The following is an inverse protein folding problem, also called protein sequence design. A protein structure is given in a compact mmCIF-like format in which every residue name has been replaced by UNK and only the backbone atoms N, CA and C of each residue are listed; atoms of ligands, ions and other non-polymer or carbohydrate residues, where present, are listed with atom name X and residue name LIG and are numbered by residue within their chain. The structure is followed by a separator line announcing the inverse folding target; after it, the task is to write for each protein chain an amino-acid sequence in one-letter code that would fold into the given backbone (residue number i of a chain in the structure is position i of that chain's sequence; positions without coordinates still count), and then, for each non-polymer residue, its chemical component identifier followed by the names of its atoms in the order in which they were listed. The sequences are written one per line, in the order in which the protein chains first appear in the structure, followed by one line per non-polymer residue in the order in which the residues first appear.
data_IF_486907958450
#
_entry.id   IF_486907958450
#
_cell.length_a   1.000
_cell.length_b   1.000
_cell.length_c   1.000
_cell.angle_alpha   90.00
_cell.angle_beta   90.00
_cell.angle_gamma   90.00
#
_symmetry.space_group_name_H-M   'P 1'
#
loop_
_entity.id
_entity.type
_entity.pdbx_description
1 polymer ?
#
# COMPACT_ATOMS: atom_id res chain seq x y z
N UNK A 1 13.09 10.12 -23.99
CA UNK A 1 12.05 10.14 -23.50
C UNK A 1 11.18 10.88 -22.73
N UNK A 2 11.51 11.15 -21.64
CA UNK A 2 10.90 11.86 -20.76
C UNK A 2 10.85 13.66 -21.16
N UNK A 3 12.04 14.03 -22.16
CA UNK A 3 11.27 15.74 -22.30
C UNK A 3 10.76 15.88 -22.92
N UNK A 4 10.37 14.90 -24.23
CA UNK A 4 8.92 15.28 -25.18
C UNK A 4 7.64 14.90 -24.65
N UNK A 5 7.76 13.91 -23.28
CA UNK A 5 6.61 13.78 -22.52
C UNK A 5 6.65 15.26 -21.75
N UNK A 6 7.35 15.52 -21.17
CA UNK A 6 7.23 17.46 -20.57
C UNK A 6 6.91 18.45 -21.06
N UNK A 7 7.57 18.12 -22.62
CA UNK A 7 7.06 19.54 -23.78
C UNK A 7 5.44 19.03 -24.06
N UNK A 8 5.10 18.07 -24.36
CA UNK A 8 3.38 17.64 -24.51
C UNK A 8 2.43 17.85 -23.73
N UNK A 9 3.05 17.72 -22.61
CA UNK A 9 2.16 18.25 -20.87
C UNK A 9 2.37 19.57 -20.80
N UNK A 10 3.33 20.31 -21.69
CA UNK A 10 3.04 21.68 -21.57
C UNK A 10 2.23 22.46 -22.45
N UNK A 11 1.67 21.82 -23.79
CA UNK A 11 0.80 21.90 -24.77
C UNK A 11 -0.18 21.90 -24.46
N UNK A 12 -1.05 20.63 -23.59
CA UNK A 12 -2.20 20.52 -23.68
C UNK A 12 -3.33 21.08 -23.12
N UNK A 13 -4.10 21.14 -23.35
CA UNK A 13 -5.34 22.32 -22.61
C UNK A 13 -5.14 21.53 -21.06
N UNK A 14 -5.79 22.85 -20.04
CA UNK A 14 -5.50 23.14 -18.99
C UNK A 14 -6.86 21.92 -18.00
N UNK A 15 -7.97 21.70 -19.25
CA UNK A 15 -9.26 20.99 -18.69
C UNK A 15 -9.40 20.38 -19.80
N UNK A 16 -9.41 18.83 -19.81
CA UNK A 16 -9.47 17.36 -20.93
C UNK A 16 -10.98 17.04 -20.63
N UNK A 17 -11.81 17.26 -21.91
CA UNK A 17 -13.19 16.95 -21.87
C UNK A 17 -12.95 15.40 -21.99
N UNK A 18 -13.65 14.03 -21.78
CA UNK A 18 -13.34 13.00 -21.53
C UNK A 18 -15.18 12.53 -21.77
N UNK A 19 -14.94 11.53 -23.11
CA UNK A 19 -16.41 10.52 -23.30
C UNK A 19 -16.74 9.25 -22.93
N UNK A 20 -17.02 8.96 -21.91
CA UNK A 20 -17.07 7.88 -21.40
C UNK A 20 -18.16 6.94 -21.21
N UNK A 21 -18.30 5.99 -22.58
CA UNK A 21 -19.41 5.40 -22.89
C UNK A 21 -20.62 6.30 -22.58
N UNK A 22 -20.70 7.43 -23.54
CA UNK A 22 -21.21 8.37 -23.87
C UNK A 22 -21.69 9.62 -22.66
N UNK A 23 -20.91 9.29 -21.99
CA UNK A 23 -21.03 10.37 -20.75
C UNK A 23 -20.04 11.51 -21.12
N UNK A 24 -19.90 12.56 -20.82
CA UNK A 24 -18.80 13.78 -21.05
C UNK A 24 -18.50 13.99 -19.61
N UNK A 25 -17.50 13.73 -18.88
CA UNK A 25 -16.74 14.58 -17.84
C UNK A 25 -15.53 15.27 -18.81
N UNK A 26 -15.73 16.29 -17.57
CA UNK A 26 -14.07 17.70 -18.25
C UNK A 26 -13.68 17.60 -16.32
N UNK A 27 -12.39 17.40 -16.35
CA UNK A 27 -11.39 17.41 -15.68
C UNK A 27 -10.18 18.32 -15.63
N UNK A 28 -9.53 18.47 -14.48
CA UNK A 28 -7.82 19.55 -15.01
C UNK A 28 -7.29 18.05 -15.63
N UNK A 29 -6.08 18.61 -16.03
CA UNK A 29 -5.13 17.68 -16.85
C UNK A 29 -4.29 17.37 -15.55
N UNK A 30 -4.06 17.79 -14.57
CA UNK A 30 -2.96 17.75 -13.44
C UNK A 30 -3.89 16.67 -12.75
N UNK A 31 -5.07 16.44 -12.47
CA UNK A 31 -6.02 15.19 -11.98
C UNK A 31 -5.58 14.05 -12.99
N UNK A 32 -5.64 13.85 -14.20
CA UNK A 32 -5.29 13.10 -15.11
C UNK A 32 -4.16 12.58 -15.24
N UNK A 33 -3.26 13.65 -15.05
CA UNK A 33 -1.68 13.19 -14.93
C UNK A 33 -1.19 12.84 -13.82
N UNK A 34 -1.51 12.53 -12.71
CA UNK A 34 -1.40 12.45 -11.40
C UNK A 34 -0.70 11.27 -10.75
N UNK A 35 -1.01 10.42 -11.07
CA UNK A 35 -0.33 9.09 -11.38
C UNK A 35 0.14 8.87 -12.40
N UNK A 36 1.56 9.07 -11.90
CA UNK A 36 2.57 8.53 -13.54
C UNK A 36 2.48 7.39 -13.43
N UNK A 37 2.65 7.30 -15.25
CA UNK A 37 2.52 5.85 -16.21
C UNK A 37 1.32 5.38 -15.84
N UNK A 38 -0.03 5.91 -15.33
CA UNK A 38 -1.30 5.73 -15.90
C UNK A 38 -1.66 5.63 -17.33
N UNK A 39 -2.46 5.20 -17.49
CA UNK A 39 -3.14 5.39 -19.05
C UNK A 39 -3.33 6.52 -19.25
N UNK A 40 -4.09 7.63 -18.62
CA UNK A 40 -3.96 9.46 -19.16
C UNK A 40 -2.46 9.55 -18.87
N UNK A 41 -1.99 9.40 -18.31
CA UNK A 41 -0.47 9.85 -17.82
C UNK A 41 0.35 9.93 -18.88
N UNK A 42 0.26 8.47 -19.63
CA UNK A 42 0.66 8.20 -21.74
C UNK A 42 0.34 8.43 -22.32
N UNK A 43 -1.69 8.53 -22.47
CA UNK A 43 -1.97 9.06 -23.25
C UNK A 43 -1.67 10.86 -23.70
N UNK A 44 -2.01 11.36 -22.82
CA UNK A 44 -1.62 13.25 -22.38
C UNK A 44 -0.45 13.26 -22.58
N UNK A 45 0.65 12.47 -22.05
CA UNK A 45 2.32 12.95 -22.80
C UNK A 45 2.72 12.47 -23.79
N UNK A 46 2.25 11.65 -24.75
CA UNK A 46 2.77 11.15 -25.91
C UNK A 46 2.71 11.88 -26.96
N UNK A 47 1.59 12.89 -26.66
CA UNK A 47 1.00 13.75 -27.82
C UNK A 47 0.54 13.02 -29.43
N UNK A 48 0.76 11.87 -29.10
CA UNK A 48 -0.15 11.18 -30.41
C UNK A 48 -1.68 10.51 -30.25
N UNK A 49 -2.15 11.09 -29.05
CA UNK A 49 -3.92 11.20 -29.22
C UNK A 49 -4.04 12.43 -29.17
N UNK A 50 -4.92 12.46 -30.65
CA UNK A 50 -5.85 13.68 -30.18
C UNK A 50 -7.13 13.22 -30.22
N UNK A 51 -7.89 14.30 -29.61
CA UNK A 51 -9.53 14.49 -29.34
C UNK A 51 -10.11 13.60 -30.38
N UNK A 52 -11.24 12.85 -30.69
CA UNK A 52 -11.72 12.60 -31.99
C UNK A 52 -11.81 12.95 -33.07
N UNK A 53 -11.79 12.85 -34.51
CA UNK A 53 -12.35 14.13 -35.04
C UNK A 53 -13.53 14.35 -35.25
N UNK A 54 -13.93 15.85 -34.80
CA UNK A 54 -15.50 15.94 -34.42
C UNK A 54 -15.69 16.58 -33.54
N UNK A 55 -15.41 16.29 -32.21
CA UNK A 55 -15.53 16.26 -30.89
C UNK A 55 -14.24 16.83 -30.33
N UNK A 56 -14.21 17.98 -29.13
CA UNK A 56 -12.80 18.42 -28.36
C UNK A 56 -12.85 17.13 -27.38
N UNK A 57 -13.32 16.11 -26.98
CA UNK A 57 -13.43 15.23 -25.82
C UNK A 57 -12.53 13.83 -26.25
N UNK A 58 -12.01 12.91 -25.81
CA UNK A 58 -11.39 11.64 -25.55
C UNK A 58 -12.75 10.25 -25.36
N UNK A 59 -12.51 9.68 -26.53
CA UNK A 59 -13.79 8.73 -26.24
C UNK A 59 -12.95 7.75 -25.43
N UNK A 60 -13.84 7.25 -24.54
CA UNK A 60 -13.16 5.56 -23.21
C UNK A 60 -14.45 5.17 -23.39
N UNK A 61 -14.30 3.41 -23.99
CA UNK A 61 -15.42 2.57 -24.05
C UNK A 61 -15.60 2.08 -22.24
N UNK A 62 -15.67 2.79 -21.82
CA UNK A 62 -16.08 2.14 -19.91
C UNK A 62 -17.41 2.71 -19.68
N UNK A 63 -17.29 2.06 -18.10
CA UNK A 63 -19.13 2.32 -17.73
C UNK A 63 -19.21 3.69 -16.86
N UNK A 64 -19.86 4.49 -17.63
CA UNK A 64 -19.58 6.43 -16.71
C UNK A 64 -19.70 6.70 -15.36
N UNK A 65 -20.43 5.61 -14.64
CA UNK A 65 -21.15 4.96 -12.98
C UNK A 65 -19.44 4.72 -12.21
N UNK A 66 -18.77 3.72 -12.69
CA UNK A 66 -17.79 3.37 -12.02
C UNK A 66 -16.61 4.19 -12.58
N UNK A 67 -16.58 4.67 -14.01
CA UNK A 67 -15.54 6.25 -13.81
C UNK A 67 -15.22 6.86 -13.04
N UNK A 68 -16.87 7.49 -12.08
CA UNK A 68 -16.62 8.70 -11.05
C UNK A 68 -15.78 8.52 -10.15
N UNK A 69 -15.74 7.20 -9.71
CA UNK A 69 -14.91 6.24 -8.74
C UNK A 69 -13.31 6.65 -8.94
N UNK A 70 -13.12 6.25 -9.94
CA UNK A 70 -11.61 6.06 -10.73
C UNK A 70 -11.17 7.78 -10.75
N UNK A 71 -11.97 8.33 -11.02
CA UNK A 71 -12.14 9.81 -11.60
C UNK A 71 -11.70 10.70 -10.28
N UNK A 72 -12.28 10.44 -8.89
CA UNK A 72 -12.17 10.72 -7.25
C UNK A 72 -10.80 10.46 -7.01
N UNK A 73 -10.22 8.60 -7.01
CA UNK A 73 -9.02 8.33 -7.14
C UNK A 73 -8.08 9.35 -7.65
N UNK A 74 -7.97 9.39 -8.94
CA UNK A 74 -7.35 10.36 -9.64
C UNK A 74 -7.45 11.91 -8.89
N UNK A 75 -8.26 12.23 -8.66
CA UNK A 75 -7.80 13.61 -7.68
C UNK A 75 -7.81 13.66 -6.29
N UNK A 76 -7.89 12.81 -5.30
CA UNK A 76 -7.43 12.81 -4.10
C UNK A 76 -6.24 11.70 -3.80
N UNK A 77 -6.17 10.78 -4.48
CA UNK A 77 -4.93 9.80 -4.23
C UNK A 77 -5.70 8.69 -3.59
N UNK A 78 -6.75 8.66 -3.20
CA UNK A 78 -7.41 7.74 -1.54
C UNK A 78 -8.60 6.69 -2.91
N UNK A 79 -8.07 5.74 -2.52
CA UNK A 79 -9.29 4.48 -2.97
C UNK A 79 -11.10 4.86 -2.07
N UNK A 80 -11.34 4.98 -3.17
CA UNK A 80 -12.97 5.01 -2.19
C UNK A 80 -13.63 4.06 -2.16
N UNK A 81 -13.89 3.57 -0.72
CA UNK A 81 -14.88 2.66 -0.65
C UNK A 81 -15.85 1.91 -1.50
N UNK A 82 -15.75 1.10 -1.78
CA UNK A 82 -16.48 -0.01 -3.09
C UNK A 82 -17.60 -0.37 -2.14
N UNK A 83 -18.25 0.12 -1.14
CA UNK A 83 -19.04 -0.19 0.20
C UNK A 83 -20.31 0.24 -1.08
N UNK A 84 -21.51 -0.70 -0.74
CA UNK A 84 -22.48 -0.42 -1.88
C UNK A 84 -22.59 -1.02 -3.36
N UNK A 85 -21.03 -1.19 -3.74
CA UNK A 85 -21.11 -2.00 -4.77
C UNK A 85 -21.22 -3.54 -4.91
N UNK A 86 -21.80 -4.25 -6.12
CA UNK A 86 -22.43 -5.44 -6.25
C UNK A 86 -21.11 -6.20 -6.18
N UNK A 87 -21.22 -7.31 -6.32
CA UNK A 87 -19.68 -8.66 -6.81
C UNK A 87 -19.59 -8.09 -8.56
N UNK A 88 -20.39 -8.12 -9.16
CA UNK A 88 -20.35 -7.76 -10.41
C UNK A 88 -19.53 -6.34 -10.54
N UNK A 89 -20.49 -5.26 -10.35
CA UNK A 89 -19.91 -4.05 -10.21
C UNK A 89 -18.38 -3.33 -9.71
N UNK A 90 -17.94 -4.08 -8.82
CA UNK A 90 -16.74 -4.25 -7.89
C UNK A 90 -16.01 -4.76 -8.85
N UNK A 91 -16.30 -6.25 -9.99
CA UNK A 91 -15.26 -6.87 -10.46
C UNK A 91 -14.85 -6.01 -11.87
N UNK A 92 -15.75 -5.48 -12.60
CA UNK A 92 -16.21 -4.27 -13.14
C UNK A 92 -14.81 -3.18 -13.60
N UNK A 93 -15.31 -2.56 -11.98
CA UNK A 93 -14.90 -1.70 -11.62
C UNK A 93 -13.34 -1.67 -10.90
N UNK A 94 -12.64 -3.07 -10.65
CA UNK A 94 -11.15 -3.41 -10.69
C UNK A 94 -10.77 -3.87 -12.23
N UNK A 95 -11.55 -4.18 -13.63
CA UNK A 95 -11.13 -4.20 -14.22
C UNK A 95 -10.97 -2.87 -14.90
N UNK A 96 -11.66 -2.25 -14.30
CA UNK A 96 -11.36 -0.47 -15.31
C UNK A 96 -10.82 0.06 -14.81
N UNK A 97 -10.21 -0.03 -13.49
CA UNK A 97 -8.84 0.65 -12.39
C UNK A 97 -7.43 0.00 -13.38
N UNK A 98 -7.38 -1.56 -13.76
CA UNK A 98 -6.57 -2.17 -14.43
C UNK A 98 -6.25 -1.55 -15.55
N UNK A 99 -7.17 -1.36 -16.58
CA UNK A 99 -7.13 -0.86 -17.78
C UNK A 99 -6.53 0.68 -18.08
N UNK A 100 -7.19 1.47 -16.62
CA UNK A 100 -6.69 2.86 -17.18
C UNK A 100 -5.06 3.03 -16.02
N UNK A 101 -4.09 1.46 -15.91
CA UNK A 101 -3.51 1.49 -15.34
C UNK A 101 -3.40 2.31 -14.10
N UNK A 102 -4.73 2.29 -12.84
CA UNK A 102 -4.56 3.47 -11.85
C UNK A 102 -5.15 2.65 -10.78
N UNK A 103 -4.37 1.13 -11.11
CA UNK A 103 -3.79 0.35 -9.68
C UNK A 103 -2.98 1.57 -9.11
N UNK A 104 -3.08 1.23 -7.84
CA UNK A 104 -2.14 2.03 -6.89
C UNK A 104 -0.77 2.04 -6.89
N UNK A 105 0.15 2.43 -7.31
CA UNK A 105 1.52 2.75 -7.58
C UNK A 105 2.31 0.68 -7.68
N UNK A 106 3.38 0.61 -8.47
CA UNK A 106 3.47 -0.88 -8.39
C UNK A 106 3.59 -1.28 -7.08
N UNK A 107 2.72 -2.06 -6.28
CA UNK A 107 3.23 -2.18 -5.21
C UNK A 107 4.61 -2.49 -4.67
N UNK A 108 5.58 -2.10 -3.93
CA UNK A 108 6.89 -2.70 -3.95
C UNK A 108 6.49 -4.29 -3.99
N UNK A 109 7.61 -4.83 -4.22
CA UNK A 109 7.47 -5.89 -4.45
C UNK A 109 8.11 -6.41 -2.78
N UNK A 110 7.43 -6.53 -1.71
CA UNK A 110 8.48 -6.80 -0.88
C UNK A 110 9.07 -8.59 -0.22
N UNK A 111 9.73 -8.85 0.06
CA UNK A 111 10.32 -9.99 0.40
C UNK A 111 10.55 -9.74 1.93
N UNK A 112 10.39 -10.95 2.40
CA UNK A 112 11.53 -11.16 3.76
C UNK A 112 13.12 -11.05 3.25
N UNK A 113 13.94 -10.47 4.07
CA UNK A 113 15.49 -10.43 3.80
C UNK A 113 15.63 -11.88 4.66
N UNK A 114 16.54 -12.73 3.12
CA UNK A 114 17.28 -13.76 4.02
C UNK A 114 17.82 -13.02 4.56
N UNK A 115 18.69 -12.48 4.65
CA UNK A 115 19.93 -11.88 5.64
C UNK A 115 19.80 -10.84 6.70
N UNK A 116 18.63 -10.76 6.75
CA UNK A 116 17.84 -9.59 7.79
C UNK A 116 16.58 -10.40 8.93
N UNK A 117 16.46 -11.77 9.32
CA UNK A 117 15.97 -12.25 9.76
C UNK A 117 16.58 -12.97 11.19
N UNK A 118 15.55 -13.53 12.04
CA UNK A 118 16.25 -14.43 12.99
C UNK A 118 16.17 -15.61 12.74
N UNK A 119 17.36 -16.51 13.35
CA UNK A 119 17.98 -18.02 12.44
C UNK A 119 16.67 -18.98 13.26
N UNK A 120 15.50 -18.60 13.99
CA UNK A 120 14.80 -19.09 14.74
C UNK A 120 13.24 -18.69 13.86
N UNK A 121 13.60 -18.46 12.43
CA UNK A 121 12.72 -17.87 11.87
C UNK A 121 12.70 -18.67 10.24
N UNK A 122 11.83 -19.08 9.61
CA UNK A 122 11.62 -20.14 8.40
C UNK A 122 11.48 -19.23 7.45
N UNK A 123 11.75 -18.69 6.34
CA UNK A 123 11.31 -18.44 5.25
C UNK A 123 11.20 -19.24 3.85
N UNK A 124 9.70 -18.85 3.55
CA UNK A 124 9.30 -19.85 2.30
C UNK A 124 8.08 -19.18 1.23
N UNK A 125 7.94 -19.50 0.09
CA UNK A 125 6.71 -19.06 -0.92
C UNK A 125 7.81 -17.83 -1.32
N UNK A 126 8.40 -18.14 -2.12
CA UNK A 126 9.38 -17.07 -2.26
C UNK A 126 9.91 -15.93 -1.46
N UNK A 127 10.33 -15.99 -0.28
CA UNK A 127 10.73 -15.40 1.02
C UNK A 127 9.45 -14.07 1.48
N UNK A 128 8.00 -14.38 0.77
CA UNK A 128 7.18 -13.98 1.08
C UNK A 128 6.44 -13.46 2.68
N UNK A 129 6.44 -15.76 2.70
CA UNK A 129 6.22 -16.30 4.03
C UNK A 129 7.26 -16.29 5.16
N UNK A 130 6.86 -16.03 6.30
CA UNK A 130 8.05 -16.10 7.42
C UNK A 130 7.01 -16.94 8.74
N UNK A 131 7.83 -17.66 9.21
CA UNK A 131 7.12 -18.74 10.11
C UNK A 131 8.48 -19.09 11.57
N UNK A 132 7.56 -18.77 12.74
CA UNK A 132 8.69 -19.31 13.53
C UNK A 132 8.25 -20.25 14.00
N UNK A 133 9.47 -21.20 14.14
CA UNK A 133 10.25 -22.99 13.77
C UNK A 133 10.76 -23.37 15.33
N UNK A 134 11.27 -22.04 16.32
CA UNK A 134 11.94 -22.67 17.40
C UNK A 134 11.13 -21.86 18.86
N UNK A 135 10.68 -22.87 19.82
CA UNK A 135 10.00 -22.43 21.37
C UNK A 135 11.81 -22.64 21.94
N UNK A 136 12.11 -20.58 21.38
CA UNK A 136 12.94 -20.09 22.89
C UNK A 136 12.45 -19.42 23.77
N UNK A 137 11.98 -19.74 25.03
CA UNK A 137 11.34 -18.98 26.00
C UNK A 137 12.21 -17.43 26.21
N UNK A 138 10.65 -16.94 26.19
CA UNK A 138 10.93 -14.87 26.10
C UNK A 138 10.98 -14.08 25.60
N UNK A 139 11.51 -14.42 24.44
CA UNK A 139 11.95 -13.20 23.54
C UNK A 139 11.46 -13.32 21.98
N UNK A 140 10.70 -12.04 21.57
CA UNK A 140 10.59 -11.41 20.23
C UNK A 140 11.88 -11.81 19.22
N UNK A 141 11.32 -12.48 18.29
CA UNK A 141 11.92 -12.87 16.81
C UNK A 141 11.75 -11.75 15.86
N UNK A 142 12.09 -11.43 14.94
CA UNK A 142 11.83 -10.55 14.02
C UNK A 142 12.43 -11.10 12.68
N UNK A 143 11.88 -10.37 11.49
CA UNK A 143 11.94 -10.42 10.06
C UNK A 143 11.74 -9.01 9.56
N UNK A 144 12.53 -8.85 9.13
CA UNK A 144 13.05 -7.38 8.20
C UNK A 144 12.76 -7.60 6.84
N UNK A 145 11.91 -6.74 5.87
CA UNK A 145 11.67 -6.90 4.45
C UNK A 145 13.21 -6.04 3.73
N UNK A 146 13.27 -6.80 2.63
CA UNK A 146 14.79 -6.68 1.60
C UNK A 146 14.85 -4.90 1.68
N UNK A 147 13.63 -4.18 1.52
CA UNK A 147 13.35 -2.71 0.92
C UNK A 147 12.67 -1.87 1.83
N UNK A 148 12.71 -0.46 1.73
CA UNK A 148 11.88 0.36 3.01
C UNK A 148 10.94 0.49 1.75
N UNK A 149 9.60 0.99 3.28
CA UNK A 149 8.36 1.29 2.59
C UNK A 149 8.57 2.61 1.96
N UNK A 150 8.06 2.24 0.95
CA UNK A 150 7.47 3.71 -0.20
C UNK A 150 5.99 4.24 -0.13
N UNK A 151 5.34 3.46 0.23
CA UNK A 151 4.01 3.36 -0.09
C UNK A 151 3.13 2.42 0.78
N UNK A 152 3.21 1.51 0.91
CA UNK A 152 2.21 0.78 1.06
C UNK A 152 2.81 -0.78 0.99
N UNK A 153 2.28 -1.56 2.52
CA UNK A 153 2.51 -3.02 2.40
C UNK A 153 1.55 -3.90 2.80
N UNK A 154 0.65 -5.40 2.70
CA UNK A 154 -0.29 -5.57 3.31
C UNK A 154 0.62 -6.98 3.71
N UNK A 155 0.48 -7.96 5.15
CA UNK A 155 0.60 -8.87 5.50
C UNK A 155 -0.67 -9.68 5.78
N UNK A 156 -0.86 -10.55 5.49
CA UNK A 156 -1.53 -11.70 5.73
C UNK A 156 -1.07 -12.57 6.72
N UNK A 157 -2.22 -12.48 8.29
CA UNK A 157 -2.03 -13.60 9.18
C UNK A 157 -2.42 -14.84 9.43
N UNK A 158 -1.10 -15.68 8.41
CA UNK A 158 -1.70 -16.97 7.94
C UNK A 158 -1.89 -18.05 9.10
N UNK A 159 -1.27 -18.04 9.97
CA UNK A 159 -1.08 -18.97 11.51
C UNK A 159 -1.18 -18.05 12.84
N UNK A 160 -2.08 -17.71 13.60
CA UNK A 160 -2.00 -17.06 14.91
C UNK A 160 -2.32 -18.06 15.89
N UNK A 161 -0.51 -18.54 16.79
CA UNK A 161 -0.13 -19.25 17.54
C UNK A 161 0.11 -18.77 18.82
N UNK A 162 0.30 -17.19 18.76
CA UNK A 162 0.60 -16.38 19.89
C UNK A 162 0.56 -15.07 19.90
N UNK A 163 1.71 -14.22 20.89
CA UNK A 163 1.98 -12.87 20.58
C UNK A 163 2.88 -12.52 19.71
N UNK A 164 2.45 -11.28 18.62
CA UNK A 164 3.19 -11.19 17.45
C UNK A 164 3.19 -9.55 17.27
N UNK A 165 3.72 -9.36 16.41
CA UNK A 165 3.46 -7.84 15.97
C UNK A 165 3.95 -7.24 14.41
N UNK A 166 2.92 -6.21 13.62
CA UNK A 166 2.95 -6.11 12.64
C UNK A 166 3.60 -4.45 12.70
N UNK A 167 4.71 -4.06 11.53
CA UNK A 167 5.44 -2.60 11.80
C UNK A 167 6.46 -2.20 10.87
N UNK A 168 6.46 -0.96 11.22
CA UNK A 168 7.83 -0.54 10.26
C UNK A 168 8.38 0.07 11.24
N UNK A 169 9.88 -0.07 11.06
CA UNK A 169 10.97 0.60 12.07
C UNK A 169 12.42 0.29 11.53
N UNK A 170 13.63 1.33 11.58
CA UNK A 170 14.91 0.88 11.17
C UNK A 170 15.43 -0.29 10.74
N UNK A 171 16.26 -0.06 9.84
CA UNK A 171 17.00 -1.45 9.34
C UNK A 171 18.64 -1.32 9.82
N UNK A 172 19.20 -0.08 9.95
CA UNK A 172 20.18 -0.16 10.52
C UNK A 172 20.18 -0.57 12.05
N UNK A 173 21.40 -1.37 12.79
CA UNK A 173 21.54 -1.61 14.09
C UNK A 173 20.36 -2.54 14.65
N UNK A 174 19.59 -2.71 13.40
CA UNK A 174 18.48 -3.25 14.00
C UNK A 174 18.62 -4.80 14.79
N UNK A 175 17.95 -5.53 16.05
CA UNK A 175 18.12 -6.50 16.74
C UNK A 175 17.04 -7.59 16.16
N UNK A 176 17.26 -8.26 15.67
CA UNK A 176 16.35 -9.30 14.73
C UNK A 176 16.21 -10.60 16.23
N UNK A 177 17.12 -10.47 17.12
CA UNK A 177 17.16 -11.82 18.02
C UNK A 177 16.67 -11.63 18.94
N UNK A 178 16.16 -10.26 19.92
CA UNK A 178 15.89 -10.36 20.97
C UNK A 178 14.45 -8.87 20.83
N UNK A 179 14.07 -8.42 21.88
CA UNK A 179 12.68 -7.35 21.95
C UNK A 179 13.51 -6.21 22.34
N UNK A 180 14.92 -6.01 21.93
CA UNK A 180 15.24 -4.59 22.38
C UNK A 180 15.28 -3.51 21.45
N UNK A 181 15.02 -3.97 19.83
CA UNK A 181 14.25 -2.94 19.00
C UNK A 181 12.82 -2.54 18.72
N UNK A 182 12.25 -3.25 19.45
CA UNK A 182 10.94 -2.87 19.14
C UNK A 182 10.11 -1.91 20.14
N UNK A 183 10.65 -1.17 20.88
CA UNK A 183 10.30 -0.13 20.83
C UNK A 183 10.78 1.16 19.74
N UNK A 184 11.63 0.73 19.36
CA UNK A 184 12.47 1.60 17.82
C UNK A 184 11.14 1.35 16.60
N UNK A 185 10.25 1.49 16.54
CA UNK A 185 9.26 0.84 15.84
C UNK A 185 7.90 1.44 15.92
N UNK A 186 7.12 1.73 14.81
CA UNK A 186 5.72 1.54 14.53
C UNK A 186 5.25 0.55 14.31
N UNK A 187 4.17 -0.29 14.97
CA UNK A 187 3.53 -1.52 15.27
C UNK A 187 2.29 -1.79 15.95
N UNK A 188 1.77 -2.49 15.34
CA UNK A 188 0.29 -3.23 15.67
C UNK A 188 0.62 -4.73 16.34
N UNK A 189 0.16 -4.63 16.98
CA UNK A 189 0.12 -5.75 17.37
C UNK A 189 -0.79 -6.67 18.00
N UNK A 190 -1.02 -7.70 18.28
CA UNK A 190 -1.74 -8.79 17.91
C UNK A 190 -3.14 -8.81 18.68
N UNK A 191 -2.95 -8.17 20.33
CA UNK A 191 -3.74 -8.05 21.04
C UNK A 191 -4.96 -6.80 20.99
N UNK A 192 -4.48 -5.97 19.81
CA UNK A 192 -5.15 -4.58 19.96
C UNK A 192 -3.71 -3.90 19.60
N UNK A 193 -3.47 -3.18 20.17
CA UNK A 193 -2.27 -2.21 20.75
C UNK A 193 -1.19 -1.98 19.70
N UNK A 194 -1.65 -0.41 19.23
CA UNK A 194 -0.93 0.34 18.49
C UNK A 194 0.34 1.06 19.14
N UNK A 195 1.50 0.88 18.81
CA UNK A 195 2.46 1.83 19.03
C UNK A 195 2.94 2.89 18.28
N UNK A 196 3.24 4.37 19.01
CA UNK A 196 4.62 4.91 18.14
C UNK A 196 5.72 4.80 18.91
N UNK A 197 6.53 3.96 18.61
CA UNK A 197 7.81 3.82 19.09
C UNK A 197 7.54 3.77 20.74
N UNK A 198 8.78 3.89 21.56
CA UNK A 198 8.46 3.42 22.51
C UNK A 198 7.70 1.89 23.21
N UNK A 199 7.46 2.54 24.75
CA UNK A 199 6.89 1.20 25.62
C UNK A 199 4.81 1.46 25.56
N UNK A 200 4.37 2.57 25.77
CA UNK A 200 3.67 2.94 25.72
C UNK A 200 2.38 2.83 24.62
N UNK A 201 1.49 1.88 24.84
CA UNK A 201 0.37 1.78 23.57
C UNK A 201 -0.43 3.45 23.46
N UNK A 202 -0.44 3.94 22.05
CA UNK A 202 -1.21 4.95 21.64
C UNK A 202 -2.62 4.81 21.43
N UNK A 203 -3.04 4.02 21.21
CA UNK A 203 -4.55 2.82 20.48
C UNK A 203 -4.73 1.77 20.76
N UNK A 204 -5.82 1.30 21.11
CA UNK A 204 -6.19 0.54 20.97
C UNK A 204 -6.78 -0.03 19.79
N UNK A 205 -7.03 -0.94 18.89
CA UNK A 205 -7.51 -1.35 17.51
C UNK A 205 -8.23 -2.97 18.14
N UNK A 206 -9.34 -3.50 17.06
CA UNK A 206 -9.12 -4.77 17.28
C UNK A 206 -8.26 -6.04 17.22
N UNK A 207 -8.62 -7.06 17.45
CA UNK A 207 -7.36 -8.31 18.22
C UNK A 207 -7.26 -8.81 16.79
N UNK A 208 -6.19 -9.03 16.37
CA UNK A 208 -5.57 -9.41 14.87
C UNK A 208 -5.73 -11.10 14.69
N UNK A 209 -6.67 -11.66 13.92
CA UNK A 209 -6.98 -13.18 13.99
C UNK A 209 -6.38 -13.93 12.66
N UNK A 210 -6.51 -14.78 12.91
CA UNK A 210 -5.71 -15.59 11.71
C UNK A 210 -6.75 -15.34 10.19
N UNK A 211 -6.20 -15.21 9.67
CA UNK A 211 -6.76 -14.78 7.94
C UNK A 211 -7.14 -13.16 8.20
N UNK A 212 -6.88 -12.98 9.32
CA UNK A 212 -6.71 -11.02 8.44
C UNK A 212 -5.56 -10.74 7.91
N UNK A 213 -5.40 -9.17 7.31
CA UNK A 213 -4.79 -8.38 7.16
C UNK A 213 -5.08 -7.30 7.73
N UNK A 214 -3.34 -7.00 7.93
CA UNK A 214 -2.73 -5.69 8.47
C UNK A 214 -2.01 -5.26 7.27
N UNK A 215 -2.44 -3.80 6.80
CA UNK A 215 -2.18 -2.69 5.80
C UNK A 215 -1.58 -1.61 6.36
N UNK A 216 -0.55 -1.87 5.69
CA UNK A 216 0.83 -0.51 6.82
C UNK A 216 1.03 0.46 5.54
N UNK A 217 0.27 2.14 6.03
CA UNK A 217 0.71 2.55 4.78
C UNK A 217 1.66 3.75 5.38
N UNK A 218 2.25 4.56 4.69
CA UNK A 218 3.61 5.71 4.84
C UNK A 218 3.33 6.23 4.10
N UNK A 219 2.83 7.80 4.84
CA UNK A 219 2.53 9.17 4.30
C UNK A 219 3.82 9.72 4.67
N UNK A 220 4.17 11.16 4.02
CA UNK A 220 5.15 11.87 4.33
C UNK A 220 4.92 12.66 5.93
N UNK A 221 4.10 12.50 6.73
CA UNK A 221 3.86 12.96 8.00
C UNK A 221 3.70 12.15 9.12
N UNK A 222 3.27 10.89 8.54
CA UNK A 222 2.67 9.79 9.58
C UNK A 222 2.78 8.29 8.90
N UNK A 223 2.44 7.73 9.95
CA UNK A 223 2.18 6.46 9.27
C UNK A 223 1.19 5.68 9.68
N UNK A 224 0.15 4.68 8.77
CA UNK A 224 -1.25 4.57 9.20
C UNK A 224 -1.39 2.24 8.94
N UNK A 225 -2.32 1.99 10.00
CA UNK A 225 -2.12 1.27 10.37
C UNK A 225 -3.66 0.90 10.01
N UNK A 226 -4.36 0.28 8.88
CA UNK A 226 -5.56 -0.51 8.95
C UNK A 226 -5.83 -2.30 8.68
N UNK A 227 -7.08 -2.76 9.69
CA UNK A 227 -6.96 -4.08 9.29
C UNK A 227 -7.95 -4.37 8.53
N UNK A 228 -7.73 -5.47 7.37
CA UNK A 228 -9.05 -5.97 6.34
C UNK A 228 -9.24 -4.99 6.17
N UNK A 229 -8.80 -3.40 5.62
CA UNK A 229 -8.55 -2.57 5.40
C UNK A 229 -10.07 -1.75 5.31
N UNK A 230 -10.41 -1.53 7.09
CA UNK A 230 -10.93 -1.19 7.61
C UNK A 230 -10.79 0.18 8.00
N UNK A 231 -11.41 1.28 8.91
CA UNK A 231 -10.91 2.77 9.25
C UNK A 231 -9.30 2.65 9.53
N UNK A 232 -8.79 3.25 9.13
CA UNK A 232 -7.56 3.81 9.25
C UNK A 232 -6.88 4.09 10.66
N UNK A 233 -5.95 4.18 11.43
CA UNK A 233 -5.44 5.09 12.55
C UNK A 233 -3.84 5.45 12.08
N UNK A 234 -3.93 6.83 12.19
CA UNK A 234 -2.69 7.83 11.51
C UNK A 234 -1.27 7.98 13.07
N UNK A 235 -0.04 7.53 12.92
CA UNK A 235 0.90 8.05 13.67
C UNK A 235 1.48 8.95 13.17
N UNK A 236 1.64 10.02 13.87
CA UNK A 236 2.49 10.90 13.04
C UNK A 236 4.16 10.33 13.53
N UNK A 237 4.80 11.08 12.32
CA UNK A 237 6.09 10.46 12.70
C UNK A 237 6.76 11.29 13.75
N UNK A 238 7.43 10.98 14.34
CA UNK A 238 8.68 11.55 15.42
C UNK A 238 9.51 12.68 14.41
N UNK A 239 10.65 11.84 13.32
CA UNK A 239 10.92 12.80 12.32
C UNK A 239 10.76 12.81 11.19
N UNK A 240 10.14 14.12 10.61
CA UNK A 240 9.52 14.15 9.07
C UNK A 240 11.05 13.97 8.04
N UNK A 241 12.21 13.93 9.05
CA UNK A 241 13.55 13.49 7.66
C UNK A 241 14.07 11.86 8.42
N UNK A 242 13.16 11.29 9.37
CA UNK A 242 13.60 9.90 9.51
C UNK A 242 13.58 9.05 8.68
N UNK A 243 15.10 8.43 8.97
CA UNK A 243 15.46 7.46 8.20
C UNK A 243 14.81 6.23 7.57
N UNK A 244 14.65 5.95 6.03
CA UNK A 244 13.74 5.06 5.42
C UNK A 244 13.15 3.75 6.49
N UNK A 245 12.44 4.05 6.81
CA UNK A 245 11.01 2.67 7.49
C UNK A 245 11.17 1.28 6.83
N UNK A 246 11.51 0.03 7.24
CA UNK A 246 11.81 -0.97 6.97
C UNK A 246 10.29 -1.98 7.16
N UNK A 247 9.62 -2.38 6.23
CA UNK A 247 8.07 -3.76 7.17
C UNK A 247 8.84 -4.60 8.00
N UNK A 248 8.71 -5.02 8.72
CA UNK A 248 9.15 -5.67 9.73
C UNK A 248 7.77 -6.42 10.60
N UNK A 249 8.20 -7.92 10.78
CA UNK A 249 7.43 -8.81 11.79
C UNK A 249 7.89 -8.80 13.24
N UNK A 250 7.32 -9.46 14.61
CA UNK A 250 7.74 -9.83 15.75
C UNK A 250 7.03 -10.95 15.97
N UNK A 251 7.87 -12.28 16.47
CA UNK A 251 6.62 -13.15 17.25
C UNK A 251 7.72 -13.72 18.31
N UNK A 252 6.95 -14.15 19.01
CA UNK A 252 7.02 -14.97 19.97
C UNK A 252 6.69 -16.35 20.30
N UNK A 253 5.51 -17.00 19.78
CA UNK A 253 5.63 -18.45 19.95
C UNK A 253 5.94 -19.20 18.52
N UNK A 254 5.77 -20.46 18.72
CA UNK A 254 6.01 -21.37 17.41
C UNK A 254 4.93 -21.37 16.95
N UNK A 255 5.03 -21.54 15.66
CA UNK A 255 4.19 -21.79 14.35
C UNK A 255 3.09 -20.52 14.23
N UNK A 256 3.44 -19.32 14.81
CA UNK A 256 3.17 -18.13 14.09
C UNK A 256 3.54 -17.72 12.89
N UNK A 257 2.64 -17.77 11.77
CA UNK A 257 2.83 -17.70 10.47
C UNK A 257 1.95 -16.51 10.02
N UNK A 258 3.23 -15.24 9.05
CA UNK A 258 2.64 -14.44 8.44
C UNK A 258 3.24 -14.34 6.46
N UNK A 259 2.32 -13.52 6.33
CA UNK A 259 2.92 -14.09 4.76
C UNK A 259 2.55 -12.13 3.88
N UNK A 260 3.71 -11.57 3.43
CA UNK A 260 3.81 -10.62 2.56
C UNK A 260 2.40 -10.78 1.15
N UNK A 261 1.74 -9.84 1.01
CA UNK A 261 0.72 -10.14 -0.02
C UNK A 261 1.39 -8.48 -0.78
N UNK A 262 0.49 -9.32 -1.94
CA UNK A 262 1.08 -8.28 -3.68
C UNK A 262 -0.07 -7.66 -4.03
#
# INVERSE_FOLDING_TARGET
MELRIQQNMARAPTIVTLDVGGTIFKTSKDTLVRVKGSYFHVLLGSGLWTPDSGGDAYFLDLDPTLFRCALMFMRTGTTMSTDGLTTIERHEFHAMMEYLNLTEAPTQLFEWNPNTHAKEMALSNANRTVERMSLNNGYFKAAVANAALVDRIRVRVDVCSGSFGVGVGPAAGFDVSTSKSTTQCYRYWSHGEVFKKGPEAIVTLAKIQAGDVVTIRLAPSHVEFALNDGPPVNLALEDPTEESLFPLVFMSELGTKLTILY
#
